data_IF_270628645853
#
_entry.id   IF_270628645853
#
_cell.length_a   1.000
_cell.length_b   1.000
_cell.length_c   1.000
_cell.angle_alpha   90.00
_cell.angle_beta   90.00
_cell.angle_gamma   90.00
#
_symmetry.space_group_name_H-M   'P 1'
#
loop_
_entity.id
_entity.type
_entity.pdbx_description
1 polymer ?
#
# COMPACT_ATOMS: atom_id res chain seq x y z
N UNK A 1 -14.26 -2.22 1.52
CA UNK A 1 -13.35 -2.23 2.82
C UNK A 1 -13.59 -0.97 3.85
N UNK A 2 -13.66 -0.82 5.11
CA UNK A 2 -13.13 0.70 5.73
C UNK A 2 -11.80 0.79 5.91
N UNK A 3 -11.48 2.18 6.31
CA UNK A 3 -10.03 2.48 7.02
C UNK A 3 -9.15 1.39 7.78
N UNK A 4 -10.41 1.37 9.01
CA UNK A 4 -9.76 0.11 10.21
C UNK A 4 -9.55 -1.15 9.48
N UNK A 5 -10.32 -1.86 8.57
CA UNK A 5 -10.53 -3.07 8.16
C UNK A 5 -9.13 -3.45 7.41
N UNK A 6 -8.94 -2.02 6.61
CA UNK A 6 -7.39 -1.90 5.63
C UNK A 6 -6.64 -2.07 6.61
N UNK A 7 -6.30 -1.06 7.53
CA UNK A 7 -5.12 -0.97 8.65
C UNK A 7 -4.90 -2.41 9.40
N UNK A 8 -6.11 -2.54 9.72
CA UNK A 8 -5.84 -4.38 10.38
C UNK A 8 -5.39 -5.25 9.50
N UNK A 9 -5.33 -5.31 8.54
CA UNK A 9 -5.22 -6.21 7.02
C UNK A 9 -3.55 -5.71 7.18
N UNK A 10 -3.79 -4.47 6.66
CA UNK A 10 -1.53 -4.20 6.43
C UNK A 10 -1.26 -4.64 7.85
N UNK A 11 -1.67 -4.17 8.90
CA UNK A 11 -0.91 -4.68 10.39
C UNK A 11 -0.63 -6.15 10.67
N UNK A 12 -1.43 -6.76 10.00
CA UNK A 12 -1.78 -8.42 9.83
C UNK A 12 -0.44 -8.75 8.86
N UNK A 13 -0.65 -8.21 8.22
CA UNK A 13 0.85 -8.67 7.09
C UNK A 13 1.81 -8.26 7.47
N UNK A 14 2.49 -7.34 7.93
CA UNK A 14 3.42 -6.38 8.17
C UNK A 14 3.13 -5.99 9.47
N UNK A 15 3.46 -6.25 10.76
CA UNK A 15 3.28 -6.31 12.40
C UNK A 15 4.19 -5.04 12.60
N UNK A 16 4.93 -4.67 12.06
CA UNK A 16 6.17 -3.99 12.57
C UNK A 16 5.54 -2.26 12.00
N UNK A 17 4.97 -2.27 10.99
CA UNK A 17 3.67 -1.57 10.52
C UNK A 17 3.04 -0.90 11.54
N UNK A 18 2.50 -1.47 12.54
CA UNK A 18 1.98 -1.16 13.69
C UNK A 18 2.59 0.03 14.74
N UNK A 19 3.88 -0.23 14.67
CA UNK A 19 4.88 0.63 15.52
C UNK A 19 4.71 1.73 14.96
N UNK A 20 5.37 1.73 13.60
CA UNK A 20 5.29 2.83 12.98
C UNK A 20 3.90 3.94 13.02
N UNK A 21 2.72 3.33 12.67
CA UNK A 21 1.28 3.93 12.58
C UNK A 21 1.23 4.60 14.03
N UNK A 22 1.37 3.59 14.95
CA UNK A 22 1.48 5.03 16.28
C UNK A 22 2.36 5.95 16.98
N UNK A 23 3.56 5.99 15.60
CA UNK A 23 4.64 7.11 16.01
C UNK A 23 3.89 8.31 15.75
N UNK A 24 4.14 9.23 17.29
CA UNK A 24 3.22 10.74 17.42
C UNK A 24 3.32 11.91 16.33
N UNK A 25 4.42 11.99 15.49
CA UNK A 25 4.83 12.65 14.24
C UNK A 25 3.78 11.66 12.76
N UNK A 26 2.98 10.90 13.30
CA UNK A 26 2.00 10.33 12.28
C UNK A 26 1.24 11.04 12.00
N UNK A 27 1.14 12.37 10.86
CA UNK A 27 0.19 13.20 10.54
C UNK A 27 -1.10 12.50 9.44
N UNK A 28 -1.25 11.11 9.20
CA UNK A 28 -2.39 10.43 8.21
C UNK A 28 -3.32 10.35 9.56
N UNK A 29 -3.24 10.76 10.48
CA UNK A 29 -4.62 10.93 11.99
C UNK A 29 -4.96 12.59 11.85
N UNK A 30 -6.49 12.39 11.85
CA UNK A 30 -7.08 13.64 12.35
C UNK A 30 -6.89 14.03 13.95
N UNK A 31 -7.00 15.14 14.16
CA UNK A 31 -7.13 15.58 15.67
C UNK A 31 -8.06 14.50 16.14
N UNK A 32 -8.97 13.70 15.87
CA UNK A 32 -10.14 12.86 16.30
C UNK A 32 -9.66 11.61 16.12
N UNK A 33 -8.24 11.51 15.80
CA UNK A 33 -8.14 9.79 15.56
C UNK A 33 -8.42 9.39 14.67
N UNK A 34 -9.42 10.04 13.40
CA UNK A 34 -9.85 9.47 12.39
C UNK A 34 -9.22 9.56 11.17
N UNK A 35 -9.52 8.57 10.02
CA UNK A 35 -8.11 8.29 8.93
C UNK A 35 -9.29 8.32 7.92
N UNK A 36 -8.29 8.58 6.79
CA UNK A 36 -9.06 7.19 5.09
C UNK A 36 -8.67 6.32 5.14
N UNK A 37 -8.77 6.27 3.62
CA UNK A 37 -8.15 4.54 3.08
C UNK A 37 -6.63 5.41 2.35
N UNK A 38 -7.04 6.48 1.73
CA UNK A 38 -6.00 7.18 1.53
C UNK A 38 -4.79 7.70 2.38
N UNK A 39 -5.03 8.01 3.71
CA UNK A 39 -4.15 8.10 4.60
C UNK A 39 -3.33 6.92 5.27
N UNK A 40 -4.16 5.53 5.57
CA UNK A 40 -3.53 4.63 5.70
C UNK A 40 -2.87 3.40 4.66
N UNK A 41 -3.18 4.19 3.02
CA UNK A 41 -1.81 3.35 2.01
C UNK A 41 -0.81 4.49 2.47
N UNK A 42 -1.23 5.67 2.10
CA UNK A 42 0.07 6.71 1.96
C UNK A 42 1.18 6.62 2.99
N UNK A 43 0.56 6.55 4.38
CA UNK A 43 1.49 5.77 5.22
C UNK A 43 2.10 4.72 4.92
N UNK A 44 1.33 4.08 5.14
CA UNK A 44 1.64 2.18 4.69
C UNK A 44 3.08 2.34 3.19
N UNK A 45 2.43 3.43 2.42
CA UNK A 45 3.33 3.55 1.36
C UNK A 45 4.58 4.23 1.85
N UNK A 46 4.86 4.93 2.75
CA UNK A 46 5.98 5.18 3.17
C UNK A 46 7.20 4.05 3.89
N UNK A 47 5.97 3.89 5.17
CA UNK A 47 7.19 2.57 6.01
C UNK A 47 7.50 1.59 4.66
N UNK A 48 6.31 0.56 3.82
CA UNK A 48 6.95 -0.13 3.09
C UNK A 48 8.29 0.43 1.60
N UNK A 49 7.98 1.45 1.43
CA UNK A 49 9.55 1.99 0.55
C UNK A 49 10.80 2.23 1.89
N UNK A 50 11.11 2.28 2.57
CA UNK A 50 11.90 2.52 3.12
C UNK A 50 12.72 1.41 3.76
N UNK A 51 11.21 -0.41 4.35
CA UNK A 51 12.00 -1.27 4.44
C UNK A 51 12.01 -2.55 3.65
N UNK A 52 11.36 -2.01 2.37
CA UNK A 52 11.14 -3.35 1.49
C UNK A 52 12.31 -4.42 1.62
N UNK A 53 13.11 -3.84 0.84
CA UNK A 53 14.83 -5.00 1.28
C UNK A 53 14.90 -5.63 2.26
N UNK A 54 13.70 -5.71 3.16
CA UNK A 54 13.93 -6.09 4.48
C UNK A 54 12.87 -7.27 4.66
N UNK A 55 11.53 -6.74 3.50
CA UNK A 55 10.12 -6.87 3.73
C UNK A 55 10.34 -8.90 3.03
N UNK A 56 10.50 -9.62 4.07
CA UNK A 56 9.60 -11.42 3.66
C UNK A 56 8.83 -11.37 2.78
N UNK A 57 9.18 -12.25 1.20
CA UNK A 57 8.68 -12.49 0.20
C UNK A 57 7.23 -12.49 0.16
N UNK A 58 6.97 -13.57 1.25
CA UNK A 58 5.84 -14.18 1.74
C UNK A 58 4.45 -12.88 1.56
N UNK A 59 4.96 -12.18 2.64
CA UNK A 59 4.26 -10.96 2.66
C UNK A 59 4.33 -9.80 2.21
N UNK A 60 4.96 -9.87 0.94
CA UNK A 60 4.83 -9.22 0.07
C UNK A 60 3.83 -9.74 -0.87
N UNK A 61 4.17 -10.96 -1.14
CA UNK A 61 2.99 -11.46 -1.90
C UNK A 61 1.67 -11.41 -1.31
N UNK A 62 1.40 -11.25 -0.04
CA UNK A 62 0.27 -11.11 0.81
C UNK A 62 -0.28 -9.60 0.44
N UNK A 63 0.49 -8.88 0.51
CA UNK A 63 -0.16 -7.47 0.01
C UNK A 63 -0.72 -7.45 -1.43
N UNK A 64 0.05 -8.13 -2.76
CA UNK A 64 -0.12 -8.25 -4.06
C UNK A 64 -2.28 -8.54 -3.92
N UNK A 65 -2.02 -9.37 -3.00
CA UNK A 65 -3.34 -10.07 -2.91
C UNK A 65 -4.59 -9.26 -2.56
N UNK A 66 -3.87 -8.45 -1.24
CA UNK A 66 -5.14 -7.41 -0.74
C UNK A 66 -5.02 -6.35 -1.70
N UNK A 67 -3.94 -6.02 -3.01
CA UNK A 67 -4.09 -4.96 -3.46
C UNK A 67 -5.42 -5.51 -4.76
N UNK A 68 -5.21 -6.66 -5.35
CA UNK A 68 -6.18 -7.46 -6.30
C UNK A 68 -7.49 -6.77 -5.33
N UNK A 69 -8.07 -7.50 -4.29
CA UNK A 69 -9.39 -7.36 -3.71
C UNK A 69 -9.28 -5.69 -3.74
N UNK A 70 -8.36 -5.26 -3.29
CA UNK A 70 -9.10 -3.42 -3.08
C UNK A 70 -9.31 -2.70 -4.37
N UNK A 71 -8.75 -3.18 -5.84
CA UNK A 71 -8.95 -2.92 -6.83
C UNK A 71 -9.62 -3.58 -7.59
N UNK A 72 -10.35 -4.38 -6.96
CA UNK A 72 -11.74 -5.49 -7.43
C UNK A 72 -12.68 -4.77 -8.54
N UNK A 73 -13.02 -3.57 -7.85
CA UNK A 73 -14.25 -2.71 -8.24
C UNK A 73 -13.75 -1.52 -8.74
N UNK A 74 -13.48 -0.98 -10.12
CA UNK A 74 -12.80 0.19 -10.93
C UNK A 74 -13.50 0.91 -10.31
N UNK A 75 -13.22 2.13 -10.07
CA UNK A 75 -13.06 3.62 -10.04
C UNK A 75 -13.87 3.84 -8.15
N UNK A 76 -13.70 2.68 -7.49
CA UNK A 76 -14.30 2.75 -5.74
C UNK A 76 -12.86 3.20 -5.15
N UNK A 77 -13.59 4.19 -4.04
CA UNK A 77 -12.76 4.64 -3.30
C UNK A 77 -11.74 4.05 -2.81
N UNK A 78 -11.63 2.38 -3.23
CA UNK A 78 -10.89 1.60 -2.65
C UNK A 78 -9.83 1.13 -3.33
N UNK A 79 -10.32 1.27 -4.84
CA UNK A 79 -9.20 1.61 -5.84
C UNK A 79 -8.88 2.90 -6.42
N UNK A 80 -9.27 3.93 -6.22
CA UNK A 80 -8.51 4.67 -6.16
C UNK A 80 -7.41 4.88 -5.17
N UNK A 81 -8.03 5.22 -3.28
CA UNK A 81 -7.51 5.11 -2.75
C UNK A 81 -5.87 3.89 -2.58
N UNK A 82 -5.81 2.60 -3.34
CA UNK A 82 -4.99 1.83 -3.19
C UNK A 82 -3.81 2.21 -4.53
N UNK A 83 -4.10 2.83 -5.66
CA UNK A 83 -3.69 3.54 -6.67
C UNK A 83 -2.95 4.85 -6.24
N UNK A 84 -3.52 5.78 -5.63
CA UNK A 84 -2.81 7.48 -5.77
C UNK A 84 -2.23 7.37 -4.71
N UNK A 85 -2.80 5.90 -3.35
CA UNK A 85 -2.09 6.31 -1.64
C UNK A 85 -0.83 4.78 -1.58
N UNK A 86 -0.65 4.32 -2.57
CA UNK A 86 0.16 3.36 -2.23
C UNK A 86 0.84 3.04 -3.62
N UNK A 87 0.44 2.62 -4.87
CA UNK A 87 1.00 1.85 -6.07
C UNK A 87 1.87 3.06 -6.72
N UNK A 88 1.47 4.72 -6.72
CA UNK A 88 1.61 5.66 -7.16
C UNK A 88 3.26 6.05 -6.22
N UNK A 89 2.93 6.03 -5.55
CA UNK A 89 4.16 6.18 -4.31
C UNK A 89 5.45 5.99 -4.11
N UNK A 90 5.12 4.02 -5.09
CA UNK A 90 6.28 3.33 -4.81
C UNK A 90 6.61 2.78 -6.41
N UNK A 91 6.03 3.40 -7.38
CA UNK A 91 5.98 3.47 -8.77
C UNK A 91 7.54 3.53 -9.17
N UNK A 92 7.88 4.60 -8.58
CA UNK A 92 9.38 5.17 -9.29
C UNK A 92 10.61 4.60 -8.38
N UNK A 93 10.16 3.56 -7.59
CA UNK A 93 11.77 3.19 -6.07
C UNK A 93 12.13 2.24 -6.86
N UNK A 94 13.66 2.09 -6.64
CA UNK A 94 14.76 1.08 -7.20
C UNK A 94 14.37 -0.03 -6.65
N UNK A 95 13.15 -0.37 -6.26
CA UNK A 95 12.74 -2.30 -6.23
C UNK A 95 11.72 -1.95 -7.14
N UNK A 96 11.10 -1.50 -8.14
CA UNK A 96 9.99 -1.21 -9.06
C UNK A 96 9.96 -2.70 -9.83
N UNK A 97 11.11 -3.21 -10.50
CA UNK A 97 10.90 -4.33 -11.17
C UNK A 97 10.71 -5.56 -10.48
N UNK A 98 11.11 -5.51 -9.24
CA UNK A 98 11.27 -6.88 -8.31
C UNK A 98 9.53 -6.73 -7.58
N UNK A 99 9.65 -5.52 -7.51
CA UNK A 99 7.88 -5.65 -6.44
C UNK A 99 6.53 -5.87 -7.74
N UNK A 100 6.88 -5.17 -9.09
CA UNK A 100 6.20 -5.84 -9.77
C UNK A 100 5.68 -7.59 -10.10
N UNK A 101 7.08 -8.15 -10.07
CA UNK A 101 6.82 -9.71 -9.86
C UNK A 101 5.60 -10.28 -9.18
N UNK A 102 5.54 -9.61 -8.07
CA UNK A 102 4.45 -9.99 -6.91
C UNK A 102 2.68 -10.11 -7.61
N UNK A 103 2.72 -8.62 -8.37
CA UNK A 103 1.55 -7.94 -8.91
C UNK A 103 0.73 -8.66 -9.53
N UNK A 104 -0.45 -8.81 -9.85
CA UNK A 104 -1.26 -9.78 -10.57
C UNK A 104 -2.41 -8.83 -11.15
N UNK A 105 -3.30 -9.12 -12.08
CA UNK A 105 -4.53 -8.72 -12.37
C UNK A 105 -4.51 -6.90 -12.04
N UNK A 106 -5.46 -6.00 -12.19
CA UNK A 106 -5.57 -4.67 -12.37
C UNK A 106 -4.51 -4.12 -11.47
N UNK A 107 -3.70 -4.35 -10.17
CA UNK A 107 -2.59 -3.48 -9.79
C UNK A 107 -1.39 -3.89 -10.55
N UNK A 108 -1.36 -4.71 -10.95
CA UNK A 108 0.04 -5.01 -12.09
C UNK A 108 0.22 -4.51 -13.76
N UNK A 109 -1.79 -4.22 -14.15
CA UNK A 109 -2.31 -3.69 -15.22
C UNK A 109 -2.12 -2.04 -14.77
N UNK A 110 -2.16 -1.20 -13.71
CA UNK A 110 -1.96 -0.25 -13.78
C UNK A 110 -0.25 0.16 -13.09
N UNK A 111 0.43 -0.52 -12.60
CA UNK A 111 1.90 -0.71 -11.96
C UNK A 111 2.71 -0.62 -13.14
N UNK A 112 2.72 -1.23 -14.44
CA UNK A 112 3.06 -1.70 -15.80
C UNK A 112 3.17 -0.55 -16.05
N UNK A 113 2.42 0.55 -16.23
CA UNK A 113 2.27 1.75 -16.99
C UNK A 113 3.76 2.50 -16.47
N UNK A 114 4.26 2.50 -15.66
CA UNK A 114 5.19 3.18 -15.06
C UNK A 114 6.11 2.88 -15.26
N UNK A 115 6.79 1.65 -15.52
CA UNK A 115 8.37 1.01 -16.38
C UNK A 115 8.24 1.49 -17.72
N UNK A 116 7.47 2.09 -18.19
CA UNK A 116 7.24 2.58 -19.66
C UNK A 116 7.91 4.09 -19.77
N UNK A 117 8.08 4.77 -18.09
CA UNK A 117 8.61 6.11 -18.17
C UNK A 117 9.50 6.77 -17.87
N UNK A 118 10.38 5.79 -18.00
CA UNK A 118 12.26 6.39 -17.64
C UNK A 118 13.29 5.68 -18.37
#
# INVERSE_FOLDING_TARGET
>A
MTPETLLDRLVGLFPEFAAHWDEPDNEARDEDGSFSLEDAFAEFSQYFREHYEELPAERVQGLAWLLLECMADPESDLDDAATSGFLENVAAERFHDDFERYLIGRPLEFYAQWSQGF
#
